data_IF_121326814215
#
_entry.id   IF_121326814215
#
_cell.length_a   1.000
_cell.length_b   1.000
_cell.length_c   1.000
_cell.angle_alpha   90.00
_cell.angle_beta   90.00
_cell.angle_gamma   90.00
#
_symmetry.space_group_name_H-M   'P 1'
#
loop_
_entity.id
_entity.type
_entity.pdbx_description
1 polymer ?
#
# COMPACT_ATOMS: atom_id res chain seq x y z
N UNK A 1 16.62 13.31 -12.44
CA UNK A 1 15.04 14.03 -12.37
C UNK A 1 14.98 14.59 -10.94
N UNK A 2 14.14 15.80 -11.20
CA UNK A 2 13.31 16.38 -9.83
C UNK A 2 11.79 15.40 -9.72
N UNK A 3 12.07 15.17 -8.21
CA UNK A 3 10.90 14.28 -8.33
C UNK A 3 10.68 14.64 -7.06
N UNK A 4 9.11 15.16 -6.80
CA UNK A 4 8.55 15.54 -5.39
C UNK A 4 7.95 14.40 -4.96
N UNK A 5 8.08 13.80 -3.86
CA UNK A 5 7.42 12.53 -3.17
C UNK A 5 6.49 13.32 -1.83
N UNK A 6 5.23 13.06 -2.08
CA UNK A 6 4.08 13.33 -1.41
C UNK A 6 3.98 11.97 -0.12
N UNK A 7 4.50 12.30 1.04
CA UNK A 7 4.96 11.02 1.74
C UNK A 7 5.51 10.21 2.12
N UNK A 8 7.03 11.32 1.82
CA UNK A 8 8.15 10.55 1.79
C UNK A 8 8.45 9.88 2.96
N UNK A 9 8.01 10.25 4.58
CA UNK A 9 8.15 9.65 5.71
C UNK A 9 7.19 7.93 5.94
N UNK A 10 5.98 7.64 5.00
CA UNK A 10 5.31 6.67 5.28
C UNK A 10 6.07 5.23 5.03
N UNK A 11 5.76 4.02 5.22
CA UNK A 11 6.05 3.09 5.17
C UNK A 11 7.41 2.74 3.46
N UNK A 12 6.38 3.09 2.50
CA UNK A 12 6.81 2.85 1.53
C UNK A 12 8.03 4.12 1.00
N UNK A 13 7.09 5.28 1.63
CA UNK A 13 8.23 6.46 1.14
C UNK A 13 9.66 5.68 1.12
N UNK A 14 9.80 5.87 2.57
CA UNK A 14 11.02 5.04 3.71
C UNK A 14 12.02 4.33 2.79
N UNK A 15 11.50 3.61 1.76
CA UNK A 15 12.40 2.22 1.30
C UNK A 15 12.03 3.10 -0.46
N UNK A 16 11.32 3.94 -0.81
CA UNK A 16 11.46 4.43 -2.03
C UNK A 16 12.41 5.92 -2.07
N UNK A 17 12.40 6.74 -1.23
CA UNK A 17 13.30 8.03 -1.35
C UNK A 17 15.18 7.60 -1.50
N UNK A 18 15.16 6.55 -0.77
CA UNK A 18 16.61 6.09 -0.72
C UNK A 18 17.29 5.78 -2.27
N UNK A 19 15.95 4.77 -2.56
CA UNK A 19 16.41 4.38 -3.87
C UNK A 19 16.53 5.41 -4.92
N UNK A 20 15.31 6.72 -4.88
CA UNK A 20 15.60 7.13 -6.24
C UNK A 20 17.13 8.03 -5.52
N UNK A 21 17.29 8.46 -4.91
CA UNK A 21 18.82 9.07 -4.20
C UNK A 21 19.72 8.81 -4.75
N UNK A 22 19.62 7.06 -4.59
CA UNK A 22 20.60 6.52 -5.06
C UNK A 22 20.86 6.02 -6.44
N UNK A 23 19.82 6.33 -7.66
CA UNK A 23 20.02 6.31 -8.91
C UNK A 23 19.92 8.06 -9.60
N UNK A 24 20.57 8.96 -8.31
CA UNK A 24 21.05 10.39 -9.20
C UNK A 24 19.83 10.47 -9.48
N UNK A 25 18.71 10.72 -8.82
CA UNK A 25 17.20 11.54 -8.74
C UNK A 25 17.69 12.51 -7.49
N UNK A 26 17.45 13.99 -7.78
CA UNK A 26 16.98 14.91 -6.82
C UNK A 26 15.54 14.73 -6.42
N UNK A 27 15.44 14.66 -4.88
CA UNK A 27 13.84 14.12 -4.41
C UNK A 27 13.88 15.43 -3.22
N UNK A 28 12.78 15.84 -3.66
CA UNK A 28 11.86 16.77 -2.61
C UNK A 28 10.85 15.95 -1.72
N UNK A 29 11.23 15.89 -0.33
CA UNK A 29 10.12 14.92 0.61
C UNK A 29 9.32 15.50 1.26
N UNK A 30 8.05 15.41 0.80
CA UNK A 30 7.07 16.39 1.34
C UNK A 30 6.51 15.86 2.62
N UNK A 31 6.32 16.24 3.90
CA UNK A 31 5.77 15.57 5.20
C UNK A 31 4.81 16.90 5.86
N UNK A 32 3.62 16.82 6.56
CA UNK A 32 2.82 17.62 7.07
C UNK A 32 3.16 17.97 8.34
N UNK A 33 4.44 18.16 9.09
CA UNK A 33 5.22 17.92 10.15
C UNK A 33 6.50 18.75 10.35
N UNK A 34 6.62 19.66 11.06
CA UNK A 34 8.02 20.24 10.91
C UNK A 34 9.25 19.02 11.66
N UNK A 35 8.61 18.53 12.68
CA UNK A 35 9.26 17.25 13.20
C UNK A 35 9.64 16.08 12.58
N UNK A 36 9.11 15.94 11.02
CA UNK A 36 9.20 14.59 10.15
C UNK A 36 10.67 15.34 9.41
N UNK A 37 10.84 17.06 9.35
CA UNK A 37 11.87 17.50 8.38
C UNK A 37 13.54 16.61 8.38
N UNK A 38 13.57 16.35 9.68
CA UNK A 38 15.04 15.38 10.27
C UNK A 38 14.90 13.92 9.39
N UNK A 39 14.27 13.23 9.49
CA UNK A 39 13.68 11.69 8.99
C UNK A 39 13.69 12.32 7.47
N UNK A 40 12.87 12.71 6.80
CA UNK A 40 13.37 13.29 5.18
C UNK A 40 14.88 13.52 4.54
N UNK A 41 15.27 14.60 5.37
CA UNK A 41 16.85 14.52 4.90
C UNK A 41 17.41 13.40 5.27
N UNK A 42 17.63 12.65 6.82
CA UNK A 42 17.76 11.35 6.81
C UNK A 42 18.06 10.19 5.43
N UNK A 43 16.86 10.51 4.29
CA UNK A 43 16.42 9.59 4.20
C UNK A 43 17.43 10.48 2.12
N UNK A 44 17.89 11.11 2.38
CA UNK A 44 18.83 12.02 1.54
C UNK A 44 17.90 12.95 0.72
N UNK A 45 16.80 13.23 1.16
CA UNK A 45 15.96 14.10 0.33
C UNK A 45 15.63 15.40 0.61
N UNK A 46 15.85 16.53 0.09
CA UNK A 46 15.44 17.73 0.08
C UNK A 46 13.88 18.12 1.19
N UNK A 47 13.72 18.43 2.50
CA UNK A 47 12.62 18.55 2.83
C UNK A 47 11.61 19.60 3.02
N UNK A 48 10.26 19.22 2.30
CA UNK A 48 9.05 20.58 2.20
C UNK A 48 8.39 20.57 3.42
N UNK A 49 7.70 21.11 3.82
CA UNK A 49 6.65 21.06 5.27
C UNK A 49 5.32 21.58 4.33
N UNK A 50 4.16 21.17 4.32
CA UNK A 50 3.18 21.26 3.84
C UNK A 50 1.61 20.24 3.86
N UNK A 51 0.90 20.81 4.37
CA UNK A 51 -0.40 19.94 4.55
C UNK A 51 -1.09 19.56 2.83
N UNK A 52 -1.06 18.58 3.12
CA UNK A 52 -1.80 18.03 1.86
C UNK A 52 -3.27 18.08 1.63
N UNK A 53 -3.73 18.57 3.12
CA UNK A 53 -5.21 19.00 2.66
C UNK A 53 -5.70 20.64 2.72
N UNK A 54 -4.21 20.86 2.12
CA UNK A 54 -4.42 22.94 1.95
C UNK A 54 -4.05 22.82 0.66
N UNK A 55 -4.39 23.54 -0.40
CA UNK A 55 -3.97 23.51 -1.49
C UNK A 55 -2.97 24.76 -1.77
N UNK A 56 -3.12 25.66 -0.85
CA UNK A 56 -2.05 26.84 -1.36
C UNK A 56 -0.63 26.22 -0.86
N UNK A 57 -0.72 25.79 0.11
CA UNK A 57 0.53 25.03 0.44
C UNK A 57 0.79 24.00 0.06
N UNK A 58 0.31 22.63 -0.44
CA UNK A 58 0.51 22.30 -1.75
C UNK A 58 1.14 22.98 -2.72
N UNK A 59 0.73 23.60 -3.94
CA UNK A 59 1.13 24.42 -4.67
C UNK A 59 2.45 25.35 -4.41
N UNK A 60 2.74 25.82 -3.23
CA UNK A 60 3.85 26.66 -2.89
C UNK A 60 4.77 25.62 -3.08
N UNK A 61 4.88 24.49 -2.23
CA UNK A 61 5.75 23.25 -1.98
C UNK A 61 6.08 22.47 -3.54
N UNK A 62 5.06 22.65 -4.42
CA UNK A 62 5.66 21.71 -5.84
C UNK A 62 5.97 23.06 -6.45
N UNK A 63 5.70 24.30 -6.34
CA UNK A 63 5.77 25.04 -7.06
C UNK A 63 7.94 25.34 -6.97
N UNK A 64 7.84 25.56 -5.37
CA UNK A 64 9.36 25.36 -4.84
C UNK A 64 10.40 24.34 -5.43
N UNK A 65 9.83 22.59 -5.33
CA UNK A 65 10.18 22.09 -5.77
C UNK A 65 10.77 21.78 -7.18
N UNK A 66 10.02 22.43 -8.45
CA UNK A 66 9.95 22.45 -9.62
C UNK A 66 10.01 21.06 -9.81
N UNK A 67 8.97 20.06 -10.02
CA UNK A 67 9.57 18.33 -10.07
C UNK A 67 9.35 18.25 -11.44
N UNK A 68 9.57 17.05 -12.10
CA UNK A 68 9.40 16.75 -13.40
C UNK A 68 8.41 15.38 -13.13
N UNK A 69 8.01 14.99 -12.00
CA UNK A 69 7.75 13.44 -11.34
C UNK A 69 6.87 14.07 -10.21
N UNK A 70 5.92 13.80 -10.04
CA UNK A 70 5.42 13.84 -8.68
C UNK A 70 4.59 12.35 -8.31
N UNK A 71 4.95 12.19 -6.89
CA UNK A 71 4.58 10.79 -6.87
C UNK A 71 3.95 10.82 -5.31
N UNK A 72 2.53 10.61 -5.25
CA UNK A 72 1.48 10.70 -4.55
C UNK A 72 1.16 9.22 -3.49
N UNK A 73 1.95 9.03 -2.54
CA UNK A 73 1.79 8.09 -1.60
C UNK A 73 1.87 8.31 0.10
N UNK A 74 0.73 9.49 -0.16
CA UNK A 74 -0.53 9.88 1.20
C UNK A 74 -1.34 9.13 1.66
N UNK A 75 -1.00 8.15 3.07
CA UNK A 75 -2.05 7.67 3.48
C UNK A 75 -2.16 8.14 5.32
N UNK A 76 -2.97 8.33 6.07
CA UNK A 76 -2.92 8.13 7.63
C UNK A 76 -3.70 7.15 7.66
N UNK A 77 -3.11 5.92 8.01
CA UNK A 77 -3.30 4.97 8.02
C UNK A 77 -3.14 4.53 9.61
N UNK A 78 -4.31 4.10 10.66
CA UNK A 78 -4.05 4.24 12.27
C UNK A 78 -3.60 2.46 12.14
N UNK A 79 -2.47 2.36 13.40
CA UNK A 79 -2.66 0.76 13.50
C UNK A 79 -4.09 0.06 14.12
N UNK A 80 -4.57 1.17 14.68
CA UNK A 80 -5.87 0.70 15.35
C UNK A 80 -7.04 0.60 14.46
N UNK A 81 -6.92 0.58 13.36
CA UNK A 81 -8.01 0.47 12.28
C UNK A 81 -8.33 -0.48 12.48
N UNK A 82 -9.90 0.34 12.88
CA UNK A 82 -11.13 -1.14 12.68
C UNK A 82 -12.05 -1.92 11.47
N UNK A 83 -11.42 -2.70 10.84
CA UNK A 83 -12.83 -3.66 9.93
C UNK A 83 -13.79 -3.46 10.03
N UNK A 84 -14.35 -3.41 11.21
CA UNK A 84 -16.23 -3.14 11.14
C UNK A 84 -16.35 -1.99 10.74
N UNK A 85 -15.24 -1.08 10.84
CA UNK A 85 -16.37 0.28 10.19
C UNK A 85 -14.95 0.54 9.23
N UNK A 86 -14.86 0.38 8.28
CA UNK A 86 -13.42 0.76 7.53
C UNK A 86 -13.68 2.64 6.94
N UNK A 87 -14.74 2.99 6.65
CA UNK A 87 -15.01 4.16 6.00
C UNK A 87 -14.45 5.09 7.18
N UNK A 88 -15.14 4.61 8.18
CA UNK A 88 -14.61 5.52 9.73
C UNK A 88 -13.26 5.46 9.72
N UNK A 89 -12.73 4.62 9.75
CA UNK A 89 -10.92 4.29 10.23
C UNK A 89 -10.12 4.63 8.79
N UNK A 90 -10.30 4.55 7.98
CA UNK A 90 -10.16 5.23 6.83
C UNK A 90 -9.96 6.89 6.21
N UNK A 91 -11.06 7.62 7.30
CA UNK A 91 -11.67 8.73 6.42
C UNK A 91 -10.23 9.60 6.58
N UNK A 92 -9.65 9.86 7.28
CA UNK A 92 -8.46 10.96 6.90
C UNK A 92 -8.02 10.19 5.48
N UNK A 93 -7.30 9.05 5.27
CA UNK A 93 -6.59 8.36 4.35
C UNK A 93 -7.33 8.69 3.15
N UNK A 94 -8.81 8.71 3.36
CA UNK A 94 -9.72 8.94 2.02
C UNK A 94 -9.97 10.59 1.81
N UNK A 95 -9.72 11.46 2.30
CA UNK A 95 -9.68 12.77 2.12
C UNK A 95 -8.30 12.81 1.42
N UNK A 96 -7.20 12.73 1.83
CA UNK A 96 -6.16 12.95 1.19
C UNK A 96 -5.98 11.96 0.20
N UNK A 97 -6.34 10.98 -0.60
CA UNK A 97 -7.02 10.48 -1.57
C UNK A 97 -7.66 11.01 -2.07
N UNK A 98 -8.61 11.88 -1.83
CA UNK A 98 -9.51 13.01 -2.56
C UNK A 98 -9.33 14.34 -2.97
N UNK A 99 -9.40 15.16 -1.47
CA UNK A 99 -8.49 16.47 -1.74
C UNK A 99 -7.05 16.42 -2.31
N UNK A 100 -6.65 15.68 -1.30
CA UNK A 100 -5.23 15.75 -1.21
C UNK A 100 -4.55 15.51 -2.71
N UNK A 101 -5.15 14.49 -3.45
CA UNK A 101 -4.87 13.72 -4.85
C UNK A 101 -5.50 15.38 -5.75
N UNK A 102 -6.75 16.17 -5.77
CA UNK A 102 -6.93 17.36 -6.51
C UNK A 102 -6.12 18.49 -6.31
N UNK A 103 -5.47 18.85 -4.92
CA UNK A 103 -4.24 19.47 -4.82
C UNK A 103 -3.13 19.42 -5.72
N UNK A 104 -2.63 18.21 -5.28
CA UNK A 104 -1.06 17.32 -5.88
C UNK A 104 -1.45 17.71 -7.59
N UNK A 105 -2.59 17.12 -8.24
CA UNK A 105 -2.81 17.17 -9.61
C UNK A 105 -2.79 19.15 -10.36
N UNK A 106 -3.72 19.57 -9.04
CA UNK A 106 -4.09 21.13 -9.95
C UNK A 106 -2.17 21.84 -9.93
N UNK A 107 -1.16 21.95 -8.90
CA UNK A 107 -0.15 21.59 -9.09
C UNK A 107 0.29 21.28 -9.83
N UNK A 108 0.24 19.75 -10.24
CA UNK A 108 1.31 19.43 -11.27
C UNK A 108 1.25 20.17 -12.72
N UNK A 109 -0.21 20.16 -12.99
CA UNK A 109 -0.87 20.78 -13.94
C UNK A 109 -0.64 23.05 -14.28
N UNK A 110 -0.16 23.25 -13.44
CA UNK A 110 0.14 24.22 -13.22
C UNK A 110 1.36 24.84 -13.40
N UNK A 111 2.05 23.99 -13.50
CA UNK A 111 3.71 23.86 -13.75
C UNK A 111 4.16 22.64 -14.59
N UNK A 112 3.51 21.92 -15.20
CA UNK A 112 3.32 20.99 -16.61
C UNK A 112 4.35 19.88 -16.45
N UNK A 113 4.42 19.32 -15.06
CA UNK A 113 4.34 18.16 -14.57
C UNK A 113 4.29 17.31 -15.45
N UNK A 114 4.62 16.24 -16.02
CA UNK A 114 4.94 15.52 -17.36
C UNK A 114 4.68 13.97 -16.48
N UNK A 115 4.65 13.29 -15.39
CA UNK A 115 4.79 12.10 -14.92
C UNK A 115 3.92 12.36 -13.80
N UNK A 116 2.83 11.55 -13.23
CA UNK A 116 2.30 11.38 -11.86
C UNK A 116 2.30 10.22 -11.62
N UNK A 117 2.78 9.91 -10.22
CA UNK A 117 2.38 8.25 -10.38
C UNK A 117 1.96 8.06 -8.53
N UNK A 118 0.73 7.62 -8.38
CA UNK A 118 0.16 7.53 -7.49
C UNK A 118 -0.49 6.08 -6.93
N UNK A 119 -0.50 6.25 -5.60
CA UNK A 119 -1.01 4.50 -4.82
C UNK A 119 -2.11 4.32 -4.97
N UNK A 120 -2.62 3.41 -5.37
CA UNK A 120 -3.65 2.82 -5.11
C UNK A 120 -4.28 1.54 -4.39
N UNK A 121 -4.93 0.50 -4.12
CA UNK A 121 -4.96 -0.57 -3.71
C UNK A 121 -5.70 -1.80 -4.53
N UNK A 122 -4.99 -3.03 -4.50
CA UNK A 122 -5.63 -4.27 -5.23
C UNK A 122 -6.97 -4.88 -4.17
N UNK A 123 -7.05 -5.12 -3.19
CA UNK A 123 -7.04 -5.79 -2.58
C UNK A 123 -8.98 -5.29 -2.75
N UNK A 124 -9.59 -5.12 -2.79
CA UNK A 124 -10.92 -4.35 -2.10
C UNK A 124 -11.75 -4.10 -3.97
N UNK A 125 -11.46 -3.97 -4.69
CA UNK A 125 -11.47 -2.76 -5.79
C UNK A 125 -12.55 -3.89 -6.68
N UNK A 126 -12.29 -5.43 -7.10
CA UNK A 126 -12.42 -6.09 -7.76
C UNK A 126 -13.90 -6.81 -7.72
N UNK A 127 -14.87 -6.90 -8.81
CA UNK A 127 -16.38 -7.52 -8.80
C UNK A 127 -16.28 -9.28 -8.27
N UNK A 128 -16.11 -9.40 -6.86
CA UNK A 128 -16.44 -10.61 -6.65
C UNK A 128 -16.47 -12.03 -7.00
N UNK A 129 -17.29 -11.86 -8.49
CA UNK A 129 -17.46 -12.30 -9.45
C UNK A 129 -16.73 -13.29 -10.44
N UNK A 130 -16.58 -14.70 -10.96
CA UNK A 130 -15.85 -14.87 -12.13
C UNK A 130 -14.54 -15.57 -10.98
N UNK A 131 -13.05 -15.72 -11.78
CA UNK A 131 -12.15 -15.92 -11.69
C UNK A 131 -11.49 -15.51 -10.14
N UNK A 132 -10.74 -16.44 -9.25
CA UNK A 132 -10.18 -16.05 -8.14
C UNK A 132 -8.91 -14.97 -7.91
N UNK A 133 -8.70 -14.68 -9.05
CA UNK A 133 -7.48 -13.75 -9.29
C UNK A 133 -8.14 -12.78 -10.66
N UNK A 134 -7.59 -11.51 -10.53
CA UNK A 134 -8.26 -10.44 -11.25
C UNK A 134 -6.42 -9.77 -11.97
N UNK A 135 -7.09 -9.07 -13.33
CA UNK A 135 -6.25 -8.08 -14.18
C UNK A 135 -6.94 -6.95 -14.25
N UNK A 136 -6.14 -6.01 -14.42
CA UNK A 136 -6.56 -4.43 -14.69
C UNK A 136 -7.80 -4.31 -15.31
N UNK A 137 -7.99 -5.29 -16.21
CA UNK A 137 -9.37 -5.35 -17.36
C UNK A 137 -10.72 -5.66 -16.77
N UNK A 138 -10.52 -6.49 -15.86
CA UNK A 138 -11.47 -6.81 -15.16
C UNK A 138 -12.17 -5.36 -14.16
N UNK A 139 -13.69 -5.73 -13.87
CA UNK A 139 -14.48 -5.25 -13.85
C UNK A 139 -14.46 -4.82 -12.16
N UNK A 140 -14.35 -3.35 -11.78
CA UNK A 140 -14.39 -3.04 -10.18
C UNK A 140 -16.00 -3.57 -9.65
N UNK A 141 -16.15 -3.78 -8.45
CA UNK A 141 -17.41 -3.76 -7.58
C UNK A 141 -18.07 -3.38 -7.94
N UNK A 142 -19.27 -3.22 -8.44
CA UNK A 142 -20.10 -2.09 -8.71
C UNK A 142 -21.06 -1.69 -7.53
N UNK A 143 -21.18 -2.39 -6.79
CA UNK A 143 -22.14 -2.12 -5.17
C UNK A 143 -21.27 -2.69 -4.03
N UNK A 144 -20.43 -1.64 -3.94
CA UNK A 144 -19.01 -2.05 -2.65
C UNK A 144 -20.22 -2.65 -1.37
N UNK A 145 -19.19 -2.66 -0.13
CA UNK A 145 -20.10 -2.94 0.93
C UNK A 145 -20.75 -1.27 1.83
N UNK A 146 -21.17 -1.46 2.12
CA UNK A 146 -21.80 0.29 2.75
C UNK A 146 -20.77 1.01 3.94
N UNK A 147 -20.15 -0.08 4.38
CA UNK A 147 -18.79 -0.02 5.32
C UNK A 147 -17.53 0.20 4.73
N UNK A 148 -17.24 0.16 3.49
CA UNK A 148 -16.25 0.37 2.46
C UNK A 148 -16.27 1.53 1.29
N UNK A 149 -17.71 1.98 1.09
CA UNK A 149 -18.12 2.67 -0.03
C UNK A 149 -17.71 4.08 -0.29
N UNK A 150 -17.25 4.43 1.14
CA UNK A 150 -16.23 6.12 0.55
C UNK A 150 -14.90 5.37 0.75
N UNK A 151 -14.69 4.72 0.97
CA UNK A 151 -13.21 3.97 0.87
C UNK A 151 -12.54 3.56 -0.32
N UNK A 152 -14.03 3.17 -0.99
CA UNK A 152 -13.47 2.42 -2.25
C UNK A 152 -13.93 3.39 -3.58
N UNK A 153 -14.77 4.77 -3.46
CA UNK A 153 -15.00 5.86 -4.03
C UNK A 153 -13.63 6.78 -3.63
N UNK A 154 -13.02 6.78 -2.98
CA UNK A 154 -12.00 7.84 -2.90
C UNK A 154 -10.55 7.44 -3.34
N UNK A 155 -10.70 5.62 -3.07
CA UNK A 155 -9.69 4.63 -4.14
C UNK A 155 -9.54 4.90 -5.41
N UNK A 156 -10.94 4.81 -6.13
CA UNK A 156 -11.38 5.18 -7.37
C UNK A 156 -11.35 6.21 -8.24
N UNK A 157 -11.23 7.52 -7.33
CA UNK A 157 -10.96 9.15 -6.90
C UNK A 157 -9.83 9.55 -7.40
N UNK A 158 -8.59 8.54 -6.93
CA UNK A 158 -7.14 8.65 -6.98
C UNK A 158 -6.98 8.07 -8.68
N UNK A 159 -7.30 7.38 -9.12
CA UNK A 159 -7.11 6.48 -10.29
C UNK A 159 -7.66 7.13 -11.24
N UNK A 160 -8.90 7.71 -11.48
CA UNK A 160 -9.40 8.31 -12.39
C UNK A 160 -8.92 9.91 -12.16
N UNK A 161 -8.65 10.49 -12.04
CA UNK A 161 -7.77 11.67 -11.40
C UNK A 161 -6.56 11.64 -12.16
N UNK A 162 -5.53 10.61 -12.12
CA UNK A 162 -4.83 10.39 -12.48
C UNK A 162 -4.88 9.96 -14.15
N UNK A 163 -5.49 8.72 -14.01
CA UNK A 163 -5.22 7.89 -15.64
C UNK A 163 -5.94 8.83 -16.79
N UNK A 164 -6.94 10.05 -16.34
CA UNK A 164 -8.09 10.61 -17.21
C UNK A 164 -6.83 11.53 -17.81
N UNK A 165 -6.18 12.39 -16.90
CA UNK A 165 -5.54 13.79 -17.25
C UNK A 165 -4.69 13.29 -18.57
N UNK A 166 -5.23 13.95 -19.42
CA UNK A 166 -4.25 13.67 -20.70
C UNK A 166 -3.12 14.25 -21.28
N UNK A 167 -2.61 15.31 -20.17
CA UNK A 167 -1.94 16.23 -20.55
C UNK A 167 -0.43 16.09 -19.81
N UNK A 168 -0.85 14.77 -18.84
CA UNK A 168 0.75 14.01 -18.24
C UNK A 168 0.44 12.93 -18.31
N UNK A 169 1.67 11.79 -17.94
CA UNK A 169 1.30 10.42 -17.95
C UNK A 169 0.68 9.92 -16.69
N UNK A 170 -0.04 9.64 -16.68
CA UNK A 170 -0.81 9.16 -15.07
C UNK A 170 -0.99 8.15 -14.59
N UNK A 171 0.34 7.62 -14.12
CA UNK A 171 0.11 5.71 -13.45
C UNK A 171 -0.77 6.09 -12.34
N UNK A 172 -1.36 4.68 -12.23
CA UNK A 172 -1.90 4.44 -10.94
C UNK A 172 -1.48 2.91 -10.54
N UNK A 173 -0.57 2.90 -9.23
CA UNK A 173 -0.06 1.52 -8.84
C UNK A 173 -0.93 0.87 -7.50
N UNK A 174 -2.11 -0.17 -8.21
CA UNK A 174 -2.55 -0.97 -7.34
C UNK A 174 -2.10 -2.03 -6.43
N UNK A 175 -1.29 -1.51 -5.16
CA UNK A 175 -0.32 -2.25 -4.11
C UNK A 175 -1.43 -3.82 -3.79
N UNK A 176 -0.71 -4.67 -3.46
CA UNK A 176 -0.93 -5.76 -2.71
C UNK A 176 -1.07 -5.70 -1.14
N UNK A 177 -1.52 -6.66 -0.32
CA UNK A 177 -0.87 -6.14 1.04
C UNK A 177 0.41 -6.16 1.16
N UNK A 178 0.99 -4.99 1.68
CA UNK A 178 2.14 -4.48 2.25
C UNK A 178 2.68 -5.71 3.32
N UNK A 179 3.74 -6.30 3.31
CA UNK A 179 4.49 -6.69 4.46
C UNK A 179 6.26 -6.71 3.69
N UNK A 180 6.87 -6.70 5.02
CA UNK A 180 8.35 -6.15 5.26
C UNK A 180 8.18 -5.24 6.79
N UNK A 181 9.46 -4.57 6.13
CA UNK A 181 10.10 -3.45 6.85
C UNK A 181 9.29 -2.40 7.68
N UNK A 182 8.63 -2.52 8.71
CA UNK A 182 8.13 -1.04 9.04
C UNK A 182 6.48 -0.87 8.29
N UNK A 183 5.72 -1.87 7.81
CA UNK A 183 4.59 -2.25 7.53
C UNK A 183 3.46 -3.09 8.90
N UNK A 184 2.23 -2.90 8.57
CA UNK A 184 1.25 -3.61 9.70
C UNK A 184 1.37 -5.43 9.72
N UNK A 185 2.01 -6.12 8.87
CA UNK A 185 2.35 -6.97 8.57
C UNK A 185 3.99 -7.83 8.81
N UNK A 186 4.59 -6.98 9.79
CA UNK A 186 5.82 -7.10 10.00
C UNK A 186 5.98 -7.12 11.16
N UNK A 187 7.54 -7.30 11.91
CA UNK A 187 7.65 -7.62 13.53
C UNK A 187 6.94 -6.34 13.90
N UNK A 188 6.02 -6.06 15.22
CA UNK A 188 5.67 -4.94 15.88
C UNK A 188 4.34 -4.16 14.68
N UNK A 189 4.43 -4.81 14.17
CA UNK A 189 3.02 -4.12 13.25
C UNK A 189 1.75 -4.95 13.95
N UNK A 190 0.29 -3.93 13.93
CA UNK A 190 -1.25 -4.57 14.21
C UNK A 190 -1.33 -5.79 13.78
N UNK A 191 -0.86 -6.10 12.75
CA UNK A 191 -1.48 -7.43 12.09
C UNK A 191 -1.19 -8.51 12.24
N UNK A 192 0.10 -8.22 12.61
CA UNK A 192 0.90 -9.21 12.69
C UNK A 192 1.09 -9.77 13.98
N UNK A 193 1.15 -9.12 15.21
CA UNK A 193 0.59 -9.69 16.65
C UNK A 193 -0.68 -10.27 17.02
N UNK A 194 -1.64 -10.08 16.15
CA UNK A 194 -2.68 -10.81 16.32
C UNK A 194 -2.44 -12.67 15.99
N UNK A 195 -1.92 -12.40 15.26
CA UNK A 195 -1.72 -13.72 14.15
C UNK A 195 -0.25 -14.38 15.10
N UNK A 196 0.52 -14.16 15.35
CA UNK A 196 1.33 -14.66 16.34
C UNK A 196 0.72 -14.88 18.11
N UNK A 197 -0.24 -14.51 18.73
CA UNK A 197 -0.96 -14.63 19.63
C UNK A 197 -1.82 -15.52 19.35
N UNK A 198 -2.04 -15.72 18.31
CA UNK A 198 -3.46 -17.09 17.48
C UNK A 198 -4.65 -16.64 17.65
N UNK A 199 -4.52 -15.02 17.79
CA UNK A 199 -5.80 -14.39 17.91
C UNK A 199 -6.36 -13.70 16.65
N UNK A 200 -6.24 -14.38 15.20
CA UNK A 200 -6.27 -13.91 14.04
C UNK A 200 -7.30 -15.54 13.27
N UNK A 201 -8.59 -15.43 13.87
CA UNK A 201 -9.14 -16.40 13.11
C UNK A 201 -9.50 -16.52 11.97
N UNK A 202 -10.06 -17.88 11.33
CA UNK A 202 -10.34 -17.68 9.78
C UNK A 202 -11.42 -17.90 9.94
N UNK A 203 -12.52 -16.56 8.84
CA UNK A 203 -13.75 -16.92 9.57
C UNK A 203 -14.08 -17.79 7.71
N UNK A 204 -14.93 -18.76 8.69
CA UNK A 204 -15.63 -19.71 7.21
C UNK A 204 -14.74 -20.44 6.71
N UNK A 205 -15.03 -20.47 5.20
CA UNK A 205 -13.94 -21.92 4.60
C UNK A 205 -12.39 -21.09 4.00
N UNK A 206 -12.48 -19.54 4.22
CA UNK A 206 -10.66 -19.09 4.08
C UNK A 206 -10.64 -18.98 2.59
N UNK A 207 -11.74 -18.72 1.78
CA UNK A 207 -11.57 -19.26 0.16
C UNK A 207 -11.29 -17.69 -0.64
N UNK A 208 -11.59 -16.59 0.08
CA UNK A 208 -10.81 -15.28 -0.46
C UNK A 208 -9.35 -15.48 -0.44
N UNK A 209 -8.75 -15.06 -1.97
CA UNK A 209 -7.54 -14.61 -2.14
C UNK A 209 -7.06 -13.19 -2.35
N UNK A 210 -6.19 -13.21 -1.91
CA UNK A 210 -5.05 -12.39 -1.15
C UNK A 210 -3.99 -12.16 -2.35
N UNK A 211 -3.41 -11.01 -2.54
CA UNK A 211 -2.20 -10.50 -3.25
C UNK A 211 -1.69 -10.13 -2.17
N UNK A 212 0.02 -10.15 -2.07
CA UNK A 212 0.65 -9.52 -1.11
C UNK A 212 1.33 -8.76 -2.47
N UNK A 213 2.63 -7.69 -1.54
CA UNK A 213 3.47 -7.08 -1.99
C UNK A 213 4.83 -6.98 -0.92
N UNK A 214 6.07 -7.50 -0.49
CA UNK A 214 6.81 -6.96 -0.03
C UNK A 214 6.86 -5.56 -0.20
N UNK A 215 7.53 -4.53 0.46
CA UNK A 215 7.93 -3.26 0.52
C UNK A 215 8.73 -2.89 -0.18
N UNK A 216 9.85 -3.38 -0.08
CA UNK A 216 10.79 -3.11 -1.63
C UNK A 216 10.77 -3.20 -2.66
N UNK A 217 10.05 -4.72 -2.94
CA UNK A 217 9.62 -4.35 -4.38
C UNK A 217 8.32 -3.66 -4.89
N UNK A 218 7.42 -3.24 -3.83
CA UNK A 218 6.47 -1.92 -3.93
C UNK A 218 7.32 -0.56 -4.14
N UNK A 219 8.53 -0.41 -3.33
CA UNK A 219 9.42 0.45 -3.80
C UNK A 219 10.03 0.47 -5.10
N UNK A 220 10.52 -0.56 -5.76
CA UNK A 220 11.05 -1.38 -6.97
C UNK A 220 10.07 -0.66 -8.15
N UNK A 221 8.75 -1.06 -7.95
CA UNK A 221 7.94 -1.07 -8.88
C UNK A 221 7.61 0.43 -8.89
N UNK A 222 7.42 0.63 -8.04
CA UNK A 222 7.34 2.72 -7.84
C UNK A 222 8.38 3.55 -8.88
N UNK A 223 9.56 3.07 -8.86
CA UNK A 223 10.80 3.45 -9.43
C UNK A 223 10.78 3.39 -10.75
N UNK A 224 10.56 1.68 -11.18
CA UNK A 224 9.92 1.21 -12.70
C UNK A 224 8.91 2.73 -12.90
N UNK A 225 7.64 2.60 -12.53
CA UNK A 225 6.89 3.66 -13.05
C UNK A 225 7.05 4.96 -12.82
N UNK A 226 8.06 5.62 -12.00
CA UNK A 226 8.65 6.88 -12.19
C UNK A 226 9.54 7.07 -13.90
N UNK A 227 10.46 5.83 -13.87
CA UNK A 227 11.48 5.67 -14.87
C UNK A 227 10.67 5.48 -16.00
N UNK A 228 9.76 4.80 -16.20
CA UNK A 228 9.26 4.11 -17.27
C UNK A 228 7.65 4.21 -17.38
N UNK A 229 7.12 2.92 -17.82
CA UNK A 229 5.65 2.89 -18.21
C UNK A 229 5.15 3.52 -18.46
N UNK A 230 3.75 3.53 -19.20
CA UNK A 230 2.84 4.05 -19.96
C UNK A 230 1.61 4.40 -19.13
N UNK A 231 0.55 5.71 -19.37
CA UNK A 231 -0.31 5.85 -18.67
C UNK A 231 -1.10 4.85 -18.56
N UNK A 232 -1.71 4.06 -17.12
CA UNK A 232 -2.80 3.28 -16.60
C UNK A 232 -2.70 3.22 -15.14
N UNK A 233 -3.16 1.70 -15.24
CA UNK A 233 -3.52 0.98 -13.82
C UNK A 233 -2.40 -0.04 -13.66
N UNK A 234 -1.80 -0.11 -12.93
CA UNK A 234 -0.81 -1.53 -12.75
C UNK A 234 -0.68 -2.02 -11.58
N UNK A 235 -1.63 -3.48 -11.43
CA UNK A 235 -1.45 -4.42 -9.94
C UNK A 235 0.22 -4.48 -9.65
N UNK A 236 0.43 -4.40 -8.64
CA UNK A 236 2.19 -4.49 -8.06
C UNK A 236 1.57 -5.50 -7.24
N UNK A 237 1.42 -6.68 -7.23
CA UNK A 237 1.79 -7.88 -5.90
C UNK A 237 2.96 -9.11 -6.31
N UNK A 238 3.11 -10.01 -5.40
CA UNK A 238 3.96 -10.85 -5.32
C UNK A 238 3.18 -11.89 -6.49
N UNK A 239 3.85 -13.08 -6.84
CA UNK A 239 4.05 -13.83 -8.00
C UNK A 239 2.64 -15.05 -7.54
N UNK A 240 2.04 -14.90 -6.22
CA UNK A 240 1.52 -15.80 -5.65
C UNK A 240 -0.08 -15.14 -4.86
N UNK A 241 -0.89 -15.07 -5.30
CA UNK A 241 -2.47 -14.62 -5.33
C UNK A 241 -2.60 -16.07 -4.64
N UNK A 242 -2.90 -16.03 -2.79
CA UNK A 242 -3.03 -17.17 -2.09
C UNK A 242 -4.76 -17.26 -1.33
N UNK A 243 -4.68 -18.24 -1.22
CA UNK A 243 -6.11 -18.20 -0.34
C UNK A 243 -6.15 -17.95 1.40
N UNK A 244 -6.99 -17.23 1.99
CA UNK A 244 -6.86 -17.28 3.07
C UNK A 244 -7.00 -18.56 4.22
N UNK A 245 -7.48 -19.67 3.90
CA UNK A 245 -7.11 -21.01 3.97
C UNK A 245 -5.76 -21.17 3.85
N UNK A 246 -4.70 -20.78 3.38
CA UNK A 246 -3.37 -21.61 3.13
C UNK A 246 -2.41 -20.77 3.23
N UNK A 247 -2.71 -18.93 3.12
CA UNK A 247 -1.61 -18.07 3.97
C UNK A 247 -1.64 -17.79 5.22
N UNK A 248 -2.76 -17.74 5.64
CA UNK A 248 -2.83 -17.20 7.44
C UNK A 248 -1.87 -18.36 8.23
N UNK A 249 -2.48 -19.91 8.25
CA UNK A 249 -1.78 -20.92 8.70
C UNK A 249 -0.25 -21.25 8.42
N UNK A 250 -0.04 -20.55 7.21
CA UNK A 250 1.31 -21.06 6.70
C UNK A 250 2.04 -19.91 7.29
N UNK A 251 1.98 -18.34 7.41
CA UNK A 251 2.69 -17.41 8.18
C UNK A 251 2.92 -17.61 9.30
N UNK A 252 1.95 -18.58 10.22
CA UNK A 252 1.51 -18.52 11.77
C UNK A 252 2.88 -20.01 11.76
N UNK A 253 2.94 -20.80 11.18
CA UNK A 253 3.89 -21.74 11.63
C UNK A 253 5.19 -21.49 10.97
N UNK A 254 5.28 -20.28 9.76
CA UNK A 254 6.58 -19.74 9.81
C UNK A 254 7.51 -18.99 10.60
N UNK A 255 5.77 -18.24 11.17
CA UNK A 255 6.74 -17.12 12.45
C UNK A 255 6.39 -17.83 13.81
N UNK A 256 6.36 -19.45 13.77
CA UNK A 256 6.24 -20.16 15.17
C UNK A 256 5.23 -19.94 15.65
N UNK A 257 3.98 -19.17 15.26
CA UNK A 257 2.65 -19.03 15.96
C UNK A 257 1.75 -20.33 16.19
N UNK A 258 1.07 -20.03 16.91
CA UNK A 258 -0.09 -21.03 16.89
C UNK A 258 -0.72 -21.32 16.42
N UNK A 259 -1.23 -21.93 15.22
CA UNK A 259 -1.91 -22.32 13.99
C UNK A 259 -3.81 -21.43 14.25
N UNK A 260 -4.35 -20.93 13.30
CA UNK A 260 -4.88 -20.11 13.70
C UNK A 260 -6.48 -20.34 13.52
N UNK A 261 -7.77 -20.42 14.08
CA UNK A 261 -9.02 -21.43 14.71
C UNK A 261 -9.49 -20.91 13.50
N UNK A 262 -10.58 -21.85 13.18
CA UNK A 262 -11.77 -21.54 12.24
C UNK A 262 -12.95 -20.96 13.11
N UNK A 263 -13.58 -20.08 12.57
CA UNK A 263 -14.79 -20.16 13.22
C UNK A 263 -16.06 -19.92 12.02
N UNK A 264 -17.34 -20.05 12.37
CA UNK A 264 -18.62 -20.04 11.33
C UNK A 264 -18.57 -18.67 11.06
N UNK A 265 -18.69 -18.92 10.08
CA UNK A 265 -19.38 -17.00 9.08
C UNK A 265 -20.43 -16.21 10.04
N UNK A 266 -21.18 -16.80 10.55
CA UNK A 266 -21.97 -16.08 11.79
C UNK A 266 -21.31 -15.56 13.25
N UNK A 267 -20.47 -16.57 13.37
CA UNK A 267 -20.11 -15.75 14.26
C UNK A 267 -18.67 -15.05 13.89
N UNK A 268 -18.13 -15.06 13.02
CA UNK A 268 -17.34 -13.78 12.19
C UNK A 268 -17.97 -12.62 12.28
N UNK A 269 -18.90 -12.86 11.51
CA UNK A 269 -20.13 -11.72 11.76
C UNK A 269 -20.37 -10.87 12.27
N UNK A 270 -20.97 -11.59 13.47
CA UNK A 270 -20.81 -11.24 15.24
C UNK A 270 -19.86 -10.53 15.51
N UNK A 271 -18.55 -11.02 15.76
CA UNK A 271 -17.56 -10.07 16.54
C UNK A 271 -16.90 -9.29 15.60
N UNK A 272 -16.34 -9.65 14.24
CA UNK A 272 -15.72 -8.97 13.70
C UNK A 272 -16.20 -8.14 12.13
N UNK A 273 -17.75 -8.14 12.54
CA UNK A 273 -18.42 -7.54 11.40
C UNK A 273 -18.82 -8.41 10.04
N UNK A 274 -19.49 -7.83 9.16
CA UNK A 274 -19.78 -8.36 7.29
C UNK A 274 -18.31 -8.28 6.91
N UNK A 275 -17.58 -6.74 7.20
CA UNK A 275 -16.09 -6.85 5.96
C UNK A 275 -15.47 -7.85 6.72
N UNK A 276 -15.07 -8.35 7.69
CA UNK A 276 -14.12 -9.17 7.70
C UNK A 276 -14.76 -10.72 7.09
N UNK A 277 -16.02 -10.82 7.42
CA UNK A 277 -16.31 -12.43 7.03
C UNK A 277 -15.99 -12.46 5.16
N UNK A 278 -16.40 -10.95 4.14
CA UNK A 278 -15.84 -11.31 3.24
C UNK A 278 -14.60 -11.12 2.45
N UNK A 279 -13.70 -10.42 3.55
CA UNK A 279 -11.90 -10.58 3.62
C UNK A 279 -11.57 -11.59 3.68
N UNK A 280 -12.27 -12.69 4.27
CA UNK A 280 -11.61 -14.11 4.38
C UNK A 280 -12.20 -15.15 3.71
N UNK A 281 -13.63 -14.32 3.04
CA UNK A 281 -14.18 -15.61 2.22
C UNK A 281 -14.72 -15.14 0.71
N UNK A 282 -14.39 -13.98 0.42
CA UNK A 282 -15.16 -13.40 -1.12
C UNK A 282 -14.09 -12.38 -2.06
N UNK A 283 -13.02 -11.83 -1.51
CA UNK A 283 -12.36 -11.26 -1.99
C UNK A 283 -11.35 -12.04 -3.10
N UNK A 284 -11.13 -11.08 -4.02
CA UNK A 284 -10.23 -11.81 -5.23
C UNK A 284 -8.37 -11.39 -5.25
N UNK A 285 -7.64 -12.45 -5.39
CA UNK A 285 -6.72 -11.89 -5.88
C UNK A 285 -6.29 -10.85 -7.09
N UNK A 286 -5.16 -10.28 -7.29
CA UNK A 286 -4.90 -9.56 -9.06
C UNK A 286 -3.73 -10.39 -9.26
N UNK A 287 -3.16 -10.16 -10.40
CA UNK A 287 -2.28 -10.81 -11.06
C UNK A 287 -1.13 -9.19 -11.50
N UNK A 288 -0.07 -9.12 -11.24
CA UNK A 288 1.18 -8.27 -11.68
C UNK A 288 1.88 -8.66 -13.37
N UNK A 289 0.92 -9.41 -14.31
CA UNK A 289 1.37 -9.67 -15.44
C UNK A 289 1.66 -7.91 -16.36
N UNK A 290 0.90 -7.09 -16.12
CA UNK A 290 0.65 -6.24 -16.69
C UNK A 290 1.78 -5.28 -16.26
N UNK A 291 2.20 -5.44 -14.85
CA UNK A 291 2.98 -4.88 -14.22
C UNK A 291 4.65 -5.15 -14.81
N UNK A 292 4.90 -6.63 -14.66
CA UNK A 292 5.63 -7.33 -15.40
C UNK A 292 6.20 -6.87 -16.76
N UNK A 293 5.63 -7.07 -17.76
CA UNK A 293 5.76 -6.45 -19.17
C UNK A 293 5.95 -5.28 -19.55
N UNK A 294 4.91 -4.20 -18.88
CA UNK A 294 5.16 -2.74 -19.12
C UNK A 294 5.90 -2.11 -18.63
N UNK A 295 6.41 -2.31 -16.98
CA UNK A 295 7.45 -1.76 -16.22
C UNK A 295 8.75 -2.28 -16.30
N UNK A 296 8.80 -3.59 -16.69
CA UNK A 296 9.76 -4.28 -16.69
C UNK A 296 10.54 -4.57 -15.57
N UNK A 297 9.56 -4.85 -14.39
CA UNK A 297 9.42 -4.65 -13.23
C UNK A 297 9.05 -6.23 -12.46
N UNK A 298 9.55 -7.17 -11.94
CA UNK A 298 9.51 -8.57 -11.22
C UNK A 298 10.27 -8.15 -9.69
N UNK A 299 9.21 -9.14 -9.23
CA UNK A 299 9.17 -8.80 -7.52
C UNK A 299 10.74 -9.86 -7.20
N UNK A 300 11.30 -9.37 -6.35
CA UNK A 300 12.86 -10.09 -5.27
C UNK A 300 11.95 -10.91 -4.81
N UNK A 301 10.77 -11.03 -4.15
CA UNK A 301 10.53 -11.50 -3.05
C UNK A 301 9.04 -11.87 -4.19
N UNK A 302 9.32 -13.41 -4.56
CA UNK A 302 8.15 -13.35 -5.74
C UNK A 302 6.54 -14.78 -4.61
N UNK A 303 6.73 -14.41 -3.27
CA UNK A 303 5.57 -15.13 -2.65
C UNK A 303 5.92 -14.35 -1.21
N UNK A 304 5.24 -13.99 -0.46
CA UNK A 304 5.20 -13.98 1.15
C UNK A 304 5.63 -14.97 1.89
N UNK A 305 5.64 -16.09 1.39
CA UNK A 305 6.34 -17.05 1.58
C UNK A 305 7.86 -16.58 2.03
N UNK A 306 8.76 -16.41 1.21
CA UNK A 306 10.19 -15.98 0.75
C UNK A 306 9.72 -14.87 2.37
N UNK A 307 9.66 -13.30 2.16
CA UNK A 307 9.92 -12.33 2.97
C UNK A 307 9.51 -12.78 4.45
N UNK A 308 8.66 -13.84 4.67
CA UNK A 308 8.55 -13.92 6.24
C UNK A 308 9.20 -15.27 6.58
N UNK A 309 9.48 -15.84 5.84
CA UNK A 309 11.16 -16.91 6.25
C UNK A 309 12.60 -16.02 6.83
N UNK A 310 12.75 -14.73 6.03
CA UNK A 310 13.37 -13.64 6.24
C UNK A 310 13.37 -13.20 7.41
N UNK A 311 12.18 -12.65 7.86
CA UNK A 311 11.32 -12.47 9.12
C UNK A 311 11.89 -13.07 10.08
N UNK A 312 11.67 -14.31 10.13
CA UNK A 312 11.49 -15.64 11.11
C UNK A 312 12.91 -16.08 11.36
N UNK A 313 14.11 -16.09 10.20
CA UNK A 313 15.49 -16.00 10.30
C UNK A 313 16.08 -14.81 11.28
N UNK A 314 15.76 -13.31 10.66
CA UNK A 314 16.07 -12.59 11.52
C UNK A 314 15.95 -12.31 13.05
N UNK A 315 14.51 -12.66 13.01
CA UNK A 315 14.01 -12.99 15.02
C UNK A 315 15.05 -13.58 15.46
N UNK A 316 15.26 -15.18 14.83
CA UNK A 316 15.80 -16.26 15.75
C UNK A 316 17.24 -15.88 15.66
N UNK A 317 18.30 -14.93 14.50
CA UNK A 317 19.41 -14.49 14.82
C UNK A 317 19.38 -13.29 15.94
N UNK A 318 18.54 -12.64 16.31
CA UNK A 318 18.11 -11.39 17.18
C UNK A 318 18.25 -12.06 18.76
N UNK A 319 17.75 -13.03 18.81
CA UNK A 319 17.21 -14.05 19.82
C UNK A 319 18.48 -14.60 19.91
N UNK A 320 18.96 -14.74 19.44
CA UNK A 320 20.19 -15.72 19.46
C UNK A 320 21.66 -15.02 20.48
N UNK A 321 21.51 -13.81 19.74
CA UNK A 321 22.37 -12.35 20.47
C UNK A 321 21.65 -11.61 21.90
N UNK A 322 20.40 -12.12 22.03
CA UNK A 322 20.49 -11.74 23.33
C UNK A 322 19.44 -10.51 23.20
N UNK A 323 18.90 -9.39 22.00
CA UNK A 323 18.53 -8.72 21.96
C UNK A 323 16.97 -8.77 21.86
N UNK A 324 16.34 -7.52 22.69
CA UNK A 324 15.22 -7.61 22.64
C UNK A 324 14.55 -6.90 21.11
N UNK A 325 13.57 -7.34 21.17
CA UNK A 325 12.60 -6.83 19.73
C UNK A 325 12.27 -5.67 20.13
N UNK A 326 12.71 -4.68 18.93
CA UNK A 326 12.45 -3.37 18.86
C UNK A 326 11.09 -2.77 18.73
N UNK A 327 10.75 -1.93 19.83
CA UNK A 327 9.54 -1.44 20.03
C UNK A 327 8.97 -0.74 18.65
N UNK A 328 8.14 -0.82 18.17
CA UNK A 328 8.02 0.17 16.75
C UNK A 328 7.08 1.21 17.62
N UNK A 329 8.21 2.37 17.02
CA UNK A 329 7.64 3.74 17.40
C UNK A 329 6.67 4.42 16.12
#
# INVERSE_FOLDING_TARGET
MRIFVAGATGALGRQLVPKLVERGHEVTGMTSTPAKQAKVEELGANPVVADALNAEQVAAAVAKAEPEVIVHQLTAISADASIRNIDRSFAATNRLRTEGTDHLVAAARALGVKRFVAQSFAAWLYHRVGGPVKTEDDPLDPDPMRQVRETFGAIRHVEKAVTEADWMTGIALRYGWFYGPGTSLWTGGGHLEPIEKGRFPIAGDGSAVWSFIHIEDAADATVAAIEGGERGVYNVTDDRPERVADWLPGVAETIGAPSPKRVPKLLGRLFAGKPAVIMMTELRGASNAKAKRELDWTPRHPSWREGFAELAAAERGRAAMGERRPLTA
#
